data_IF_677572477785
#
_entry.id   IF_677572477785
#
_cell.length_a   1.000
_cell.length_b   1.000
_cell.length_c   1.000
_cell.angle_alpha   90.00
_cell.angle_beta   90.00
_cell.angle_gamma   90.00
#
_symmetry.space_group_name_H-M   'P 1'
#
loop_
_entity.id
_entity.type
_entity.pdbx_description
1 polymer ?
#
# COMPACT_ATOMS: atom_id res chain seq x y z
N UNK A 1 10.74 -4.94 21.11
CA UNK A 1 12.30 -4.79 20.54
C UNK A 1 11.77 -3.39 19.71
N UNK A 2 12.43 -2.19 20.30
CA UNK A 2 12.81 -1.17 19.35
C UNK A 2 12.11 -0.55 18.57
N UNK A 3 12.44 0.57 17.75
CA UNK A 3 11.76 1.35 16.76
C UNK A 3 13.24 1.09 15.70
N UNK A 4 14.35 1.47 16.24
CA UNK A 4 15.70 1.23 15.64
C UNK A 4 16.02 0.18 15.26
N UNK A 5 15.82 -0.90 16.29
CA UNK A 5 16.30 -2.66 16.65
C UNK A 5 15.04 -2.97 14.90
N UNK A 6 13.34 -2.37 15.38
CA UNK A 6 12.59 -2.82 14.51
C UNK A 6 13.49 -2.49 12.75
N UNK A 7 13.84 -1.49 12.59
CA UNK A 7 13.85 -0.62 11.55
C UNK A 7 15.12 -1.06 10.97
N UNK A 8 16.45 -1.72 11.70
CA UNK A 8 17.44 -2.60 11.29
C UNK A 8 17.29 -3.81 11.15
N UNK A 9 16.43 -4.67 11.65
CA UNK A 9 16.02 -6.20 11.56
C UNK A 9 15.12 -6.14 10.53
N UNK A 10 14.56 -5.63 9.74
CA UNK A 10 13.23 -5.88 8.90
C UNK A 10 13.23 -4.82 7.84
N UNK A 11 14.43 -3.99 7.49
CA UNK A 11 14.74 -3.13 6.50
C UNK A 11 13.69 -1.61 6.41
N UNK A 12 12.57 -1.54 7.18
CA UNK A 12 11.46 -0.48 7.01
C UNK A 12 12.58 0.70 8.03
N UNK A 13 12.08 2.04 7.17
CA UNK A 13 12.71 3.11 7.30
C UNK A 13 12.23 3.40 8.64
N UNK A 14 12.77 4.42 9.59
CA UNK A 14 12.24 5.10 11.15
C UNK A 14 11.26 5.55 10.83
N UNK A 15 11.01 6.91 9.49
CA UNK A 15 10.03 7.48 9.37
C UNK A 15 9.05 7.24 9.40
N UNK A 16 8.87 6.38 8.83
CA UNK A 16 7.50 5.22 8.28
C UNK A 16 6.82 4.76 9.18
N UNK A 17 7.68 3.84 10.40
CA UNK A 17 7.48 3.35 11.55
C UNK A 17 6.66 4.39 12.65
N UNK A 18 7.54 5.73 12.64
CA UNK A 18 7.01 7.16 13.22
C UNK A 18 5.54 7.66 12.73
N UNK A 19 5.59 7.74 11.23
CA UNK A 19 4.07 7.79 10.94
C UNK A 19 3.09 6.79 11.59
N UNK A 20 3.52 5.65 11.19
CA UNK A 20 2.61 4.59 11.99
C UNK A 20 1.80 4.77 13.21
N UNK A 21 3.21 4.84 14.19
CA UNK A 21 3.14 5.31 15.91
C UNK A 21 1.93 6.63 15.67
N UNK A 22 2.11 7.35 14.80
CA UNK A 22 1.34 8.78 15.18
C UNK A 22 -0.22 8.54 14.44
N UNK A 23 -0.53 7.41 13.55
CA UNK A 23 -2.17 6.93 12.95
C UNK A 23 -2.35 6.18 14.22
N UNK A 24 -1.80 5.24 15.33
CA UNK A 24 -2.61 5.02 16.22
C UNK A 24 -2.96 3.38 15.77
N UNK A 25 -2.46 2.96 14.55
CA UNK A 25 -2.95 1.91 14.03
C UNK A 25 -2.31 0.66 14.93
N UNK A 26 -1.76 0.57 15.58
CA UNK A 26 -1.00 -0.63 16.70
C UNK A 26 -1.51 -0.78 17.65
N UNK A 27 -3.07 -1.39 18.35
CA UNK A 27 -3.23 -1.50 19.63
C UNK A 27 -2.33 -2.33 20.53
N UNK A 28 -1.72 -3.26 20.21
CA UNK A 28 -1.15 -4.53 20.72
C UNK A 28 -0.24 -4.05 21.27
N UNK A 29 0.75 -2.53 21.04
CA UNK A 29 2.15 -2.41 21.16
C UNK A 29 1.82 -1.79 22.82
N UNK A 30 2.51 -2.83 23.16
CA UNK A 30 2.92 -2.47 25.13
C UNK A 30 3.81 -1.06 25.34
N UNK A 31 3.55 0.42 25.80
CA UNK A 31 4.22 1.65 26.05
C UNK A 31 5.05 1.16 27.18
N UNK A 32 6.14 0.63 27.49
CA UNK A 32 6.88 0.60 28.16
C UNK A 32 7.83 1.69 28.44
N UNK A 33 7.75 2.48 29.76
CA UNK A 33 8.58 3.63 30.15
C UNK A 33 8.45 4.92 28.41
N UNK A 34 7.35 4.61 28.02
CA UNK A 34 7.45 5.48 26.71
C UNK A 34 7.76 5.61 25.42
N UNK A 35 8.33 3.94 25.45
CA UNK A 35 9.05 3.76 23.89
C UNK A 35 7.97 2.49 23.66
N UNK A 36 7.58 2.49 21.99
CA UNK A 36 6.95 1.68 21.75
C UNK A 36 8.10 0.10 21.52
N UNK A 37 7.37 -1.07 21.98
CA UNK A 37 7.84 -2.03 21.60
C UNK A 37 7.47 -3.47 20.98
N UNK A 38 7.64 -3.37 19.82
CA UNK A 38 7.53 -3.69 18.52
C UNK A 38 7.25 -5.69 19.20
N UNK A 39 6.77 -6.67 18.93
CA UNK A 39 6.87 -8.11 18.89
C UNK A 39 7.01 -8.74 17.64
N UNK A 40 6.74 -9.88 17.18
CA UNK A 40 7.11 -10.13 15.84
C UNK A 40 5.56 -10.37 15.31
N UNK A 41 4.15 -10.29 15.92
CA UNK A 41 2.93 -9.96 15.66
C UNK A 41 2.94 -8.51 14.88
N UNK A 42 3.21 -7.40 15.43
CA UNK A 42 3.40 -6.23 15.09
C UNK A 42 3.93 -6.03 13.98
N UNK A 43 4.62 -6.81 13.38
CA UNK A 43 5.85 -6.78 12.04
C UNK A 43 5.29 -7.16 11.10
N UNK A 44 4.59 -8.13 11.49
CA UNK A 44 3.62 -8.97 10.38
C UNK A 44 2.30 -8.05 9.90
N UNK A 45 1.60 -7.46 11.13
CA UNK A 45 0.82 -6.31 10.94
C UNK A 45 1.78 -5.11 9.87
N UNK A 46 2.37 -4.64 10.49
CA UNK A 46 2.99 -3.47 9.74
C UNK A 46 2.98 -3.86 7.82
N UNK A 47 3.67 -4.95 7.78
CA UNK A 47 4.41 -5.58 6.93
C UNK A 47 2.83 -5.64 5.44
N UNK A 48 1.81 -5.93 6.32
CA UNK A 48 0.82 -6.05 5.66
C UNK A 48 -0.25 -4.81 5.21
N UNK A 49 0.24 -3.57 6.63
CA UNK A 49 -0.23 -2.14 6.09
C UNK A 49 0.47 -1.44 4.93
N UNK A 50 1.59 -2.08 5.06
CA UNK A 50 2.53 -1.12 4.11
C UNK A 50 2.41 -1.76 2.68
N UNK A 51 1.78 -3.09 2.68
CA UNK A 51 1.72 -3.73 1.18
C UNK A 51 0.37 -3.36 0.55
N UNK A 52 -0.51 -2.74 2.15
CA UNK A 52 -1.86 -2.15 1.72
C UNK A 52 -2.04 -1.11 0.74
N UNK A 53 -0.99 -0.36 1.55
CA UNK A 53 -0.62 1.12 1.54
C UNK A 53 -0.05 1.31 -0.04
N UNK A 54 0.86 0.35 -0.53
CA UNK A 54 1.84 0.21 -1.59
C UNK A 54 0.92 0.13 -3.20
N UNK A 55 -0.44 -0.98 -2.66
CA UNK A 55 -1.16 -1.53 -3.76
C UNK A 55 -2.45 -0.62 -3.73
N UNK A 56 -2.45 0.99 -2.86
CA UNK A 56 -3.32 2.18 -3.21
C UNK A 56 -4.62 2.00 -2.14
N UNK A 57 -4.18 1.48 -1.71
CA UNK A 57 -5.32 1.30 -0.42
C UNK A 57 -5.24 2.73 0.32
N UNK A 58 -6.40 3.69 0.44
CA UNK A 58 -6.34 4.76 1.61
C UNK A 58 -6.05 4.24 2.95
N UNK A 59 -5.69 5.24 4.31
CA UNK A 59 -5.47 5.08 5.33
C UNK A 59 -7.10 4.78 6.15
N UNK A 60 -8.13 4.72 5.72
CA UNK A 60 -9.25 4.44 5.94
C UNK A 60 -9.81 3.07 5.67
N UNK A 61 -9.18 2.80 4.71
CA UNK A 61 -9.24 1.17 3.89
C UNK A 61 -8.58 0.26 4.66
N UNK A 62 -7.13 0.45 4.39
CA UNK A 62 -6.14 -0.25 5.60
C UNK A 62 -6.86 -0.27 7.34
N UNK A 63 -7.60 1.06 7.78
CA UNK A 63 -7.98 0.31 9.37
C UNK A 63 -9.16 -0.15 9.10
N UNK A 64 -10.06 -0.39 8.13
CA UNK A 64 -11.12 -1.40 7.84
C UNK A 64 -10.39 -2.70 8.04
N UNK A 65 -9.47 -2.75 6.85
CA UNK A 65 -9.06 -4.28 6.28
C UNK A 65 -8.37 -4.76 7.80
N UNK A 66 -7.32 -4.06 8.45
CA UNK A 66 -6.94 -4.73 9.47
C UNK A 66 -7.99 -4.59 10.66
N UNK A 67 -9.20 -4.25 11.16
CA UNK A 67 -10.18 -4.67 11.67
C UNK A 67 -10.59 -6.12 11.00
N UNK A 68 -11.00 -5.92 10.34
CA UNK A 68 -11.76 -7.16 9.44
C UNK A 68 -10.84 -8.45 9.81
N UNK A 69 -9.10 -8.17 9.43
CA UNK A 69 -8.37 -9.61 9.79
C UNK A 69 -7.84 -9.78 11.31
N UNK A 70 -8.05 -8.36 12.34
CA UNK A 70 -8.43 -8.51 13.71
C UNK A 70 -9.31 -9.44 14.47
N UNK A 71 -10.70 -8.95 13.98
CA UNK A 71 -12.32 -9.58 14.28
C UNK A 71 -12.03 -11.70 14.34
N UNK A 72 -11.50 -11.60 12.97
CA UNK A 72 -11.57 -13.55 13.37
C UNK A 72 -12.65 -13.62 12.41
N UNK A 73 -12.91 -15.04 11.90
CA UNK A 73 -13.48 -15.87 11.04
C UNK A 73 -15.08 -15.53 10.12
N UNK A 74 -14.88 -15.66 8.69
CA UNK A 74 -16.38 -15.50 8.57
C UNK A 74 -15.91 -14.25 7.50
N UNK A 75 -15.32 -13.44 7.56
CA UNK A 75 -14.71 -12.48 6.80
C UNK A 75 -14.16 -12.04 5.50
N UNK A 76 -13.78 -13.47 4.95
CA UNK A 76 -12.94 -13.78 3.94
C UNK A 76 -13.48 -13.15 2.94
N UNK A 77 -14.26 -13.20 2.73
CA UNK A 77 -15.12 -12.75 1.40
C UNK A 77 -15.01 -11.09 1.04
N UNK A 78 -15.14 -10.41 2.04
CA UNK A 78 -15.15 -8.93 2.50
C UNK A 78 -13.39 -8.98 2.28
N UNK A 79 -12.73 -9.05 2.65
CA UNK A 79 -11.05 -8.77 2.23
C UNK A 79 -11.05 -9.02 1.11
N UNK A 80 -11.59 -10.51 0.20
CA UNK A 80 -11.13 -10.49 -1.06
C UNK A 80 -12.06 -9.86 -1.93
N UNK A 81 -13.39 -9.25 -1.83
CA UNK A 81 -14.17 -7.80 -2.05
C UNK A 81 -13.42 -6.51 -1.89
N UNK A 82 -12.31 -6.56 -1.56
CA UNK A 82 -11.76 -5.28 -1.22
C UNK A 82 -10.76 -5.17 -2.05
N UNK A 83 -10.15 -6.26 -2.20
CA UNK A 83 -8.76 -6.62 -3.00
C UNK A 83 -9.28 -6.38 -4.75
N UNK A 84 -10.13 -7.12 -4.90
CA UNK A 84 -10.89 -7.01 -6.19
C UNK A 84 -11.40 -6.04 -6.65
N UNK A 85 -11.80 -5.01 -5.83
CA UNK A 85 -12.22 -3.50 -5.92
C UNK A 85 -11.05 -2.80 -6.61
N UNK A 86 -9.82 -2.84 -5.56
CA UNK A 86 -8.35 -2.23 -6.07
C UNK A 86 -7.64 -2.83 -6.93
N UNK A 87 -7.89 -4.65 -7.48
CA UNK A 87 -7.68 -4.70 -8.30
C UNK A 87 -8.08 -4.11 -9.92
N UNK A 88 -9.29 -3.87 -9.57
CA UNK A 88 -10.62 -3.61 -10.98
C UNK A 88 -9.98 -2.23 -11.02
N UNK A 89 -9.70 -1.25 -10.24
CA UNK A 89 -9.68 0.14 -10.41
C UNK A 89 -8.02 0.15 -11.13
N UNK A 90 -7.11 -0.30 -10.38
CA UNK A 90 -5.62 -0.52 -10.92
C UNK A 90 -5.94 -0.90 -12.41
N UNK A 91 -6.41 -1.96 -12.64
CA UNK A 91 -6.65 -2.33 -14.23
C UNK A 91 -6.83 -1.22 -14.77
N UNK A 92 -8.32 -0.69 -14.71
CA UNK A 92 -9.01 0.54 -15.69
C UNK A 92 -7.97 1.42 -15.77
N UNK A 93 -7.09 1.78 -14.35
CA UNK A 93 -6.29 3.02 -14.63
C UNK A 93 -5.05 2.43 -16.02
N UNK A 94 -4.37 1.29 -15.78
CA UNK A 94 -4.15 0.46 -16.98
C UNK A 94 -4.16 0.88 -18.23
N UNK A 95 -5.42 0.59 -18.24
CA UNK A 95 -6.27 0.98 -19.60
C UNK A 95 -6.11 2.00 -20.28
N UNK A 96 -6.78 2.85 -19.08
CA UNK A 96 -6.88 4.48 -19.63
C UNK A 96 -5.41 4.94 -20.08
N UNK A 97 -4.20 4.42 -19.13
CA UNK A 97 -2.87 5.17 -19.49
C UNK A 97 -2.48 4.30 -20.91
N UNK A 98 -2.25 3.15 -21.30
CA UNK A 98 -2.90 2.37 -22.74
C UNK A 98 -3.17 3.39 -23.76
N UNK A 99 -4.45 3.87 -23.56
CA UNK A 99 -5.30 4.74 -24.71
C UNK A 99 -4.54 6.17 -25.03
N UNK A 100 -3.71 6.64 -23.73
CA UNK A 100 -3.26 7.81 -24.20
C UNK A 100 -1.64 7.66 -24.63
N UNK A 101 -1.00 6.05 -24.39
CA UNK A 101 0.10 5.83 -25.11
C UNK A 101 -0.40 5.72 -26.64
N UNK A 102 -1.15 5.15 -27.09
CA UNK A 102 -1.53 5.21 -27.92
C UNK A 102 -2.04 6.07 -29.28
N UNK A 103 -2.35 7.49 -28.79
CA UNK A 103 -2.40 8.54 -29.01
C UNK A 103 -1.19 9.48 -29.23
N UNK A 104 -0.46 8.89 -28.36
CA UNK A 104 0.99 9.65 -28.14
C UNK A 104 1.44 8.83 -29.31
N UNK A 105 1.76 8.02 -29.93
CA UNK A 105 2.63 6.69 -30.64
C UNK A 105 2.09 7.37 -32.18
N UNK A 106 0.45 7.72 -32.17
CA UNK A 106 0.05 8.05 -33.11
C UNK A 106 0.50 9.41 -33.61
N UNK A 107 0.67 10.69 -32.87
CA UNK A 107 1.29 11.87 -32.71
C UNK A 107 2.69 11.60 -33.22
N UNK A 108 3.60 10.99 -32.90
CA UNK A 108 5.19 10.73 -32.94
C UNK A 108 5.04 10.35 -34.43
N UNK A 109 4.18 9.27 -34.78
CA UNK A 109 4.33 8.25 -36.05
C UNK A 109 3.56 9.45 -37.19
N UNK A 110 3.31 10.11 -37.11
CA UNK A 110 2.51 11.50 -37.76
C UNK A 110 3.51 12.80 -38.25
N UNK A 111 4.64 12.93 -37.03
CA UNK A 111 5.66 14.09 -36.83
C UNK A 111 6.69 13.04 -37.93
N UNK A 112 6.85 12.30 -37.42
CA UNK A 112 8.37 11.46 -38.14
C UNK A 112 7.94 11.12 -39.35
N UNK A 113 6.83 10.73 -40.19
CA UNK A 113 6.59 11.18 -41.48
C UNK A 113 6.50 12.45 -42.36
N UNK A 114 6.15 13.50 -41.58
CA UNK A 114 6.67 14.80 -42.38
C UNK A 114 7.75 15.43 -42.15
N UNK A 115 8.32 14.51 -41.34
CA UNK A 115 10.64 15.22 -41.38
C UNK A 115 10.97 14.30 -42.65
N UNK A 116 10.28 12.79 -42.56
CA UNK A 116 11.11 12.05 -43.60
C UNK A 116 10.45 12.68 -45.44
N UNK A 117 9.74 13.13 -45.51
CA UNK A 117 8.36 13.86 -46.47
C UNK A 117 9.27 15.14 -47.10
N UNK A 118 10.45 15.54 -46.33
CA UNK A 118 11.29 17.04 -45.91
C UNK A 118 12.68 16.92 -47.04
#
# INVERSE_FOLDING_TARGET
MTIDEASRRYGVPLDILKEYEKLGLCPAVKKVMGTWQYDDSDLEKLSLIMTLHDVGFSTGEVETYMRLVEDGQGRDYKLLSMLDQKRTAALDEIHFREKQLDRLDYLRHKIRKKIEEQ
#
